data_IF_048065114423
#
_entry.id   IF_048065114423
#
_cell.length_a   1.000
_cell.length_b   1.000
_cell.length_c   1.000
_cell.angle_alpha   90.00
_cell.angle_beta   90.00
_cell.angle_gamma   90.00
#
_symmetry.space_group_name_H-M   'P 1'
#
loop_
_entity.id
_entity.type
_entity.pdbx_description
1 polymer ?
#
# COMPACT_ATOMS: atom_id res chain seq x y z
N UNK A 1 2.57 1.69 -9.35
CA UNK A 1 2.44 3.18 -9.13
C UNK A 1 2.15 4.09 -8.09
N UNK A 2 2.38 3.22 -6.94
CA UNK A 2 1.58 3.45 -5.53
C UNK A 2 2.74 5.19 -4.91
N UNK A 3 4.09 5.09 -5.29
CA UNK A 3 4.80 5.49 -4.12
C UNK A 3 4.98 7.03 -4.75
N UNK A 4 4.89 7.65 -5.92
CA UNK A 4 4.80 8.74 -6.69
C UNK A 4 3.53 9.59 -6.16
N UNK A 5 2.45 9.49 -6.06
CA UNK A 5 1.30 9.90 -5.91
C UNK A 5 1.35 10.43 -4.41
N UNK A 6 1.61 9.16 -3.42
CA UNK A 6 1.86 9.47 -2.09
C UNK A 6 2.42 10.58 -1.55
N UNK A 7 3.61 10.86 -2.50
CA UNK A 7 4.27 11.82 -2.51
C UNK A 7 3.87 13.05 -2.94
N UNK A 8 3.57 13.22 -3.52
CA UNK A 8 2.72 14.66 -3.99
C UNK A 8 1.54 14.49 -3.09
N UNK A 9 0.79 13.69 -2.49
CA UNK A 9 -0.25 14.02 -1.63
C UNK A 9 0.43 14.30 -0.13
N UNK A 10 1.73 14.08 0.31
CA UNK A 10 2.51 14.40 1.11
C UNK A 10 2.75 15.68 1.04
N UNK A 11 3.52 16.03 -0.20
CA UNK A 11 3.79 17.49 -0.54
C UNK A 11 3.25 18.63 -0.29
N UNK A 12 1.91 18.26 -0.95
CA UNK A 12 0.26 19.12 -1.05
C UNK A 12 0.07 19.46 0.17
N UNK A 13 -0.02 18.02 0.97
CA UNK A 13 -0.59 18.49 2.91
C UNK A 13 0.96 19.51 3.54
N UNK A 14 1.64 19.47 3.44
CA UNK A 14 2.50 20.04 3.92
C UNK A 14 2.96 21.67 3.22
N UNK A 15 2.32 21.78 2.16
CA UNK A 15 2.14 22.66 1.57
C UNK A 15 0.90 23.62 2.35
N UNK A 16 0.03 23.22 2.51
CA UNK A 16 -1.84 23.67 2.49
C UNK A 16 -1.05 23.65 4.11
N UNK A 17 -0.67 23.09 5.30
CA UNK A 17 0.01 23.22 6.31
C UNK A 17 0.44 22.41 6.45
N UNK A 18 1.77 22.91 7.18
CA UNK A 18 2.89 22.74 7.65
C UNK A 18 2.96 21.97 9.00
N UNK A 19 3.47 20.69 9.21
CA UNK A 19 3.59 20.01 10.05
C UNK A 19 1.92 19.44 10.28
N UNK A 20 0.96 18.87 9.34
CA UNK A 20 -0.11 18.49 9.64
C UNK A 20 0.23 16.91 9.42
N UNK A 21 -0.52 16.09 9.85
CA UNK A 21 -0.34 14.58 10.26
C UNK A 21 -0.44 13.83 8.98
N UNK A 22 0.53 13.38 8.48
CA UNK A 22 -0.08 12.02 7.12
C UNK A 22 0.39 11.06 7.66
N UNK A 23 -0.49 10.05 7.19
CA UNK A 23 -0.59 8.87 7.37
C UNK A 23 -0.18 8.19 5.90
N UNK A 24 0.86 7.67 5.57
CA UNK A 24 1.31 6.57 4.27
C UNK A 24 0.29 5.25 4.11
N UNK A 25 -0.92 5.39 3.10
CA UNK A 25 -1.48 4.09 3.36
C UNK A 25 -0.67 3.49 1.96
N UNK A 26 -0.98 1.77 1.99
CA UNK A 26 0.11 0.90 1.26
C UNK A 26 -1.48 0.02 0.77
N UNK A 27 -2.00 0.17 -0.51
CA UNK A 27 -2.74 -0.83 -1.03
C UNK A 27 -2.64 -0.80 -2.62
N UNK A 28 -2.01 -2.11 -2.61
CA UNK A 28 -2.00 -2.49 -4.44
C UNK A 28 -2.75 -3.32 -5.05
N UNK A 29 -3.59 -2.97 -6.24
CA UNK A 29 -4.16 -3.85 -6.71
C UNK A 29 -3.23 -4.83 -7.88
N UNK A 30 -2.79 -5.77 -7.52
CA UNK A 30 -2.47 -7.16 -8.50
C UNK A 30 -3.30 -7.72 -8.91
N UNK A 31 -3.53 -7.83 -10.19
CA UNK A 31 -4.70 -8.65 -11.05
C UNK A 31 -3.83 -9.98 -11.72
N UNK A 32 -4.63 -10.71 -11.59
CA UNK A 32 -4.73 -12.13 -11.98
C UNK A 32 -4.26 -11.96 -13.52
N UNK A 33 -3.30 -12.02 -14.36
CA UNK A 33 -3.45 -12.17 -15.86
C UNK A 33 -4.52 -13.50 -16.55
N UNK A 34 -4.76 -14.43 -15.79
CA UNK A 34 -6.01 -15.17 -16.08
C UNK A 34 -7.06 -14.91 -16.55
N UNK A 35 -7.76 -14.12 -15.63
CA UNK A 35 -8.97 -13.48 -15.39
C UNK A 35 -9.55 -12.50 -15.03
N UNK A 36 -7.96 -11.25 -14.91
CA UNK A 36 -8.90 -10.14 -14.45
C UNK A 36 -8.94 -10.32 -12.88
N UNK A 37 -9.04 -10.84 -12.15
CA UNK A 37 -9.33 -10.52 -11.15
C UNK A 37 -8.72 -10.22 -9.87
N UNK A 38 -8.46 -9.23 -9.05
CA UNK A 38 -8.23 -8.88 -8.10
C UNK A 38 -7.06 -10.15 -7.24
N UNK A 39 -5.36 -10.11 -7.32
CA UNK A 39 -5.01 -10.85 -7.36
C UNK A 39 -4.38 -11.14 -5.43
N UNK A 40 -4.93 -10.32 -4.23
CA UNK A 40 -5.20 -10.74 -3.15
C UNK A 40 -4.17 -11.38 -2.82
N UNK A 41 -3.33 -11.43 -1.48
CA UNK A 41 -2.81 -12.42 -1.36
C UNK A 41 -1.16 -12.76 -2.07
N UNK A 42 -1.26 -12.03 -3.41
CA UNK A 42 -0.20 -12.78 -4.18
C UNK A 42 1.23 -12.03 -3.55
N UNK A 43 1.95 -13.01 -3.85
CA UNK A 43 3.67 -12.61 -3.28
C UNK A 43 4.03 -11.68 -3.69
N UNK A 44 3.61 -11.12 -5.22
CA UNK A 44 4.14 -10.02 -5.76
C UNK A 44 3.49 -8.68 -4.84
N UNK A 45 2.20 -8.54 -4.37
CA UNK A 45 1.98 -7.79 -3.41
C UNK A 45 2.41 -7.71 -1.87
N UNK A 46 2.74 -8.61 -1.51
CA UNK A 46 3.49 -9.00 -0.19
C UNK A 46 4.93 -7.75 -0.57
N UNK A 47 5.72 -9.02 -1.25
CA UNK A 47 7.05 -8.36 -1.71
C UNK A 47 7.45 -6.49 -2.08
N UNK A 48 6.12 -5.95 -2.55
CA UNK A 48 6.08 -4.36 -2.81
C UNK A 48 5.40 -3.88 -1.49
N UNK A 49 4.87 -4.45 -0.65
CA UNK A 49 4.58 -4.19 1.01
C UNK A 49 5.90 -3.83 1.72
N UNK A 50 6.65 -5.07 1.47
CA UNK A 50 8.09 -5.11 2.13
C UNK A 50 8.87 -3.82 1.64
N UNK A 51 8.40 -3.55 0.34
CA UNK A 51 9.82 -2.48 -0.16
C UNK A 51 9.13 -1.28 0.37
N UNK A 52 7.64 -0.81 0.25
CA UNK A 52 7.25 0.25 0.84
C UNK A 52 7.43 0.44 2.25
N UNK A 53 7.05 -0.43 3.62
CA UNK A 53 7.83 -0.32 4.81
C UNK A 53 8.93 0.10 4.92
N UNK A 54 10.03 -0.18 4.16
CA UNK A 54 11.19 -0.09 4.55
C UNK A 54 11.57 1.61 3.96
N UNK A 55 11.38 1.78 2.79
CA UNK A 55 11.20 2.89 2.30
C UNK A 55 10.44 4.13 2.65
N UNK A 56 9.61 3.99 3.28
CA UNK A 56 8.61 5.20 4.31
C UNK A 56 9.15 4.95 5.53
N UNK A 57 9.00 3.68 6.14
CA UNK A 57 9.34 4.08 7.75
C UNK A 57 10.65 4.37 7.83
N UNK A 58 11.95 3.99 7.38
CA UNK A 58 13.01 4.76 7.49
C UNK A 58 13.50 5.52 6.76
N UNK A 59 13.20 5.69 5.44
CA UNK A 59 14.30 6.90 4.51
C UNK A 59 12.99 8.23 4.46
N UNK A 60 11.78 7.92 4.81
CA UNK A 60 10.89 9.05 5.19
C UNK A 60 10.25 9.72 6.10
N UNK A 61 10.65 8.89 7.26
CA UNK A 61 10.06 8.95 8.46
C UNK A 61 9.05 8.90 8.82
N UNK A 62 7.80 8.86 7.43
CA UNK A 62 6.48 8.45 8.27
C UNK A 62 5.72 7.43 8.05
N UNK A 63 4.56 7.54 9.37
CA UNK A 63 4.01 6.62 9.70
C UNK A 63 3.22 5.54 8.30
N UNK A 64 3.09 4.31 8.70
CA UNK A 64 2.64 3.49 7.38
C UNK A 64 1.52 2.93 8.14
N UNK A 65 0.78 2.63 7.03
CA UNK A 65 -0.64 1.84 7.29
C UNK A 65 -0.41 1.20 6.17
N UNK A 66 -0.87 -0.32 6.50
CA UNK A 66 -0.82 -1.78 5.68
C UNK A 66 -2.52 -2.26 5.31
N UNK A 67 -3.16 -2.38 4.52
CA UNK A 67 -4.25 -3.12 4.41
C UNK A 67 -4.54 -4.41 3.40
N UNK A 68 -3.13 -4.16 2.66
CA UNK A 68 -3.45 -5.54 1.51
C UNK A 68 -3.50 -7.00 2.25
N UNK A 69 -2.50 -7.27 3.47
CA UNK A 69 -2.18 -8.55 3.75
C UNK A 69 -3.49 -9.13 4.10
N UNK A 70 -4.44 -8.11 4.81
CA UNK A 70 -6.02 -8.48 5.22
C UNK A 70 -6.82 -8.78 4.84
N UNK A 71 -6.55 -8.75 3.38
CA UNK A 71 -7.96 -9.07 2.50
C UNK A 71 -7.70 -10.12 1.66
N UNK A 72 -8.04 -11.51 2.26
CA UNK A 72 -7.78 -12.78 1.33
C UNK A 72 -8.81 -12.61 -0.01
N UNK A 73 -8.36 -12.95 -0.92
CA UNK A 73 -9.13 -13.37 -2.49
C UNK A 73 -10.03 -14.85 -2.23
N UNK A 74 -10.18 -15.66 -0.98
CA UNK A 74 -11.60 -15.99 -1.04
C UNK A 74 -12.81 -15.24 -1.13
N UNK A 75 -13.65 -16.30 -1.50
CA UNK A 75 -15.18 -15.98 -1.42
C UNK A 75 -15.68 -16.38 -0.07
N UNK A 76 -15.02 -17.55 0.85
CA UNK A 76 -15.50 -18.60 2.09
C UNK A 76 -14.89 -18.20 2.72
N UNK A 77 -14.79 -18.41 4.05
CA UNK A 77 -13.99 -18.96 4.96
C UNK A 77 -13.64 -20.31 4.83
N UNK A 78 -12.43 -20.11 3.86
CA UNK A 78 -11.65 -21.22 3.79
C UNK A 78 -10.14 -21.34 4.23
N UNK A 79 -9.16 -22.23 3.41
CA UNK A 79 -7.60 -21.89 3.77
C UNK A 79 -7.18 -21.04 3.04
N UNK A 80 -7.74 -20.14 2.38
CA UNK A 80 -7.32 -18.99 1.53
C UNK A 80 -7.78 -17.74 1.75
#
# INVERSE_FOLDING_TARGET
>A
TNNAEILAGLVFSQIVKPGARVLASHFVFPQNMKNGSPAFGSVGGCLHQVAFNQMWSKRYKVPIYNSLMGSPAAKKMDFQ
#
